data_IF_310690127136
#
_entry.id   IF_310690127136
#
_cell.length_a   1.000
_cell.length_b   1.000
_cell.length_c   1.000
_cell.angle_alpha   90.00
_cell.angle_beta   90.00
_cell.angle_gamma   90.00
#
_symmetry.space_group_name_H-M   'P 1'
#
loop_
_entity.id
_entity.type
_entity.pdbx_description
1 polymer ?
#
# COMPACT_ATOMS: atom_id res chain seq x y z
N UNK A 1 8.61 21.32 -4.07
CA UNK A 1 8.26 20.29 -3.47
C UNK A 1 7.17 19.61 -3.09
N UNK A 2 6.56 18.41 -2.83
CA UNK A 2 5.03 18.20 -2.92
C UNK A 2 5.12 17.03 -1.68
N UNK A 3 4.50 17.21 -0.21
CA UNK A 3 4.14 15.84 0.40
C UNK A 3 3.08 15.19 0.04
N UNK A 4 2.78 13.97 -0.03
CA UNK A 4 2.11 12.76 -0.45
C UNK A 4 1.61 12.07 0.91
N UNK A 5 0.34 12.37 1.50
CA UNK A 5 -0.11 11.95 2.55
C UNK A 5 -1.67 11.11 2.24
N UNK A 6 -1.09 9.78 2.88
CA UNK A 6 -2.32 8.47 2.78
C UNK A 6 -2.68 8.41 4.38
N UNK A 7 -4.40 9.30 4.64
CA UNK A 7 -5.42 9.17 5.58
C UNK A 7 -5.66 8.20 5.98
N UNK A 8 -5.53 7.41 6.74
CA UNK A 8 -6.56 5.95 6.75
C UNK A 8 -7.92 6.84 7.43
N UNK A 9 -8.10 7.56 7.98
CA UNK A 9 -9.92 8.01 8.68
C UNK A 9 -10.27 7.34 9.32
N UNK A 10 -9.65 6.45 10.38
CA UNK A 10 -9.53 5.86 11.39
C UNK A 10 -9.63 6.82 12.45
N UNK A 11 -10.55 6.86 13.54
CA UNK A 11 -10.33 7.33 14.68
C UNK A 11 -10.35 6.43 15.96
N UNK A 12 -8.96 6.52 16.32
CA UNK A 12 -8.43 6.18 17.85
C UNK A 12 -8.59 6.63 18.32
N UNK A 13 -8.51 6.37 19.85
CA UNK A 13 -8.52 6.94 21.53
C UNK A 13 -7.16 6.51 22.14
N UNK A 14 -6.21 7.07 23.15
CA UNK A 14 -5.73 6.68 23.33
C UNK A 14 -5.81 5.96 25.26
N UNK A 15 -7.12 6.49 25.68
CA UNK A 15 -7.87 5.70 26.47
C UNK A 15 -8.50 4.32 26.02
N UNK A 16 -8.51 4.16 24.96
CA UNK A 16 -9.32 2.48 24.16
C UNK A 16 -8.77 1.97 23.55
N UNK A 17 -7.14 2.03 23.92
CA UNK A 17 -5.85 1.94 22.78
C UNK A 17 -5.96 1.48 21.11
N UNK A 18 -6.08 0.30 20.82
CA UNK A 18 -6.30 0.33 19.15
C UNK A 18 -7.96 -0.02 19.04
N UNK A 19 -8.95 0.37 19.90
CA UNK A 19 -10.12 0.44 19.61
C UNK A 19 -10.40 1.54 18.66
N UNK A 20 -10.97 0.61 17.41
CA UNK A 20 -11.60 1.40 16.22
C UNK A 20 -13.01 2.56 16.50
N UNK A 21 -13.06 3.57 16.35
CA UNK A 21 -14.33 3.93 17.15
C UNK A 21 -14.91 4.76 16.30
N UNK A 22 -15.17 4.50 14.65
CA UNK A 22 -15.47 5.44 13.87
C UNK A 22 -15.94 4.44 12.31
N UNK A 23 -15.60 2.96 12.14
CA UNK A 23 -15.47 2.65 11.15
C UNK A 23 -16.99 2.19 10.00
N UNK A 24 -17.96 2.88 10.59
CA UNK A 24 -19.11 3.06 9.81
C UNK A 24 -18.95 5.07 9.29
N UNK A 25 -18.22 5.60 10.07
CA UNK A 25 -18.23 6.89 8.93
C UNK A 25 -17.25 7.02 9.39
N UNK A 26 -16.11 6.11 8.44
CA UNK A 26 -14.17 6.43 8.14
C UNK A 26 -14.79 7.73 6.97
N UNK A 27 -13.26 8.55 6.87
CA UNK A 27 -12.66 9.51 5.74
C UNK A 27 -11.78 9.00 5.52
N UNK A 28 -11.24 8.53 5.08
CA UNK A 28 -10.03 7.89 4.54
C UNK A 28 -9.49 9.27 3.22
N UNK A 29 -8.99 9.85 2.90
CA UNK A 29 -7.82 10.30 2.04
C UNK A 29 -6.88 10.35 1.15
N UNK A 30 -6.57 10.68 -0.14
CA UNK A 30 -4.86 11.07 -0.50
C UNK A 30 -5.01 12.38 -0.35
N UNK A 31 -3.82 13.30 -0.17
CA UNK A 31 -3.56 14.50 0.10
C UNK A 31 -2.20 14.93 -0.53
N UNK A 32 -2.06 15.92 -1.55
CA UNK A 32 -0.62 16.63 -1.61
C UNK A 32 -1.06 17.96 -1.50
N UNK A 33 0.16 18.08 -0.28
CA UNK A 33 0.35 19.63 0.07
C UNK A 33 1.49 20.02 -0.44
N UNK A 34 1.87 21.27 -0.40
CA UNK A 34 2.87 21.99 -1.17
C UNK A 34 3.70 22.03 0.45
N UNK A 35 5.06 21.13 -0.01
CA UNK A 35 6.13 21.01 1.27
C UNK A 35 6.79 22.48 1.86
N UNK A 36 6.22 23.71 0.87
CA UNK A 36 7.00 24.85 1.05
C UNK A 36 6.41 25.46 1.96
N UNK A 37 5.13 25.45 1.83
CA UNK A 37 4.07 26.91 1.92
C UNK A 37 2.82 25.82 3.31
N UNK A 38 3.10 24.44 2.87
CA UNK A 38 1.89 23.95 3.50
C UNK A 38 0.24 23.92 3.14
N UNK A 39 0.46 24.14 1.85
CA UNK A 39 -0.92 24.91 1.32
C UNK A 39 -1.39 23.38 0.46
N UNK A 40 -2.78 23.08 0.47
CA UNK A 40 -3.63 22.06 -0.14
C UNK A 40 -3.33 22.42 -1.61
N UNK A 41 -2.85 21.35 -2.13
CA UNK A 41 -2.66 21.47 -3.68
C UNK A 41 -3.84 20.48 -4.64
N UNK A 42 -3.98 19.28 -4.03
CA UNK A 42 -5.30 18.43 -4.12
C UNK A 42 -5.86 17.50 -2.98
N UNK A 43 -6.97 17.03 -3.03
CA UNK A 43 -7.05 16.41 -1.95
C UNK A 43 -8.33 15.31 -2.70
N UNK A 44 -8.35 13.88 -2.61
CA UNK A 44 -9.22 12.88 -3.07
C UNK A 44 -9.82 12.07 -1.91
N UNK A 45 -11.29 12.50 -1.47
CA UNK A 45 -12.07 11.64 -0.67
C UNK A 45 -11.87 10.36 -0.99
N UNK A 46 -12.07 9.19 -0.57
CA UNK A 46 -12.68 8.25 -0.54
C UNK A 46 -13.79 7.90 -1.32
N UNK A 47 -14.76 7.04 -2.41
CA UNK A 47 -16.07 7.10 -2.61
C UNK A 47 -16.71 6.49 -1.35
N UNK A 48 -18.01 6.81 -1.51
CA UNK A 48 -19.47 6.08 -0.10
C UNK A 48 -18.86 4.71 -0.27
N UNK A 49 -19.02 4.26 -1.64
CA UNK A 49 -18.82 2.70 -0.87
C UNK A 49 -17.75 2.16 -0.65
N UNK A 50 -16.65 2.82 -1.05
CA UNK A 50 -15.13 2.77 -0.15
C UNK A 50 -14.42 3.13 1.01
N UNK A 51 -15.47 3.60 1.91
CA UNK A 51 -15.35 4.37 3.15
C UNK A 51 -14.39 4.07 4.11
N UNK A 52 -14.60 2.56 3.76
CA UNK A 52 -13.98 1.77 4.69
C UNK A 52 -12.54 1.09 4.15
N UNK A 53 -12.18 1.73 3.28
CA UNK A 53 -10.38 1.75 2.92
C UNK A 53 -9.87 2.53 3.12
N UNK A 54 -9.33 1.96 4.40
CA UNK A 54 -7.93 2.98 5.46
C UNK A 54 -6.76 3.14 4.48
N UNK A 55 -6.56 4.07 3.98
CA UNK A 55 -5.49 3.99 2.83
C UNK A 55 -4.03 4.66 3.52
N UNK A 56 -3.17 3.41 3.97
CA UNK A 56 -1.89 3.46 4.10
C UNK A 56 -0.75 3.98 3.87
N UNK A 57 -0.10 3.56 3.32
CA UNK A 57 0.84 3.38 2.36
C UNK A 57 1.04 3.56 1.29
N UNK A 58 2.07 4.63 0.82
CA UNK A 58 2.24 5.60 -0.88
C UNK A 58 3.55 5.16 -1.17
N UNK A 59 3.94 5.03 -2.68
CA UNK A 59 5.08 5.33 -3.23
C UNK A 59 4.71 5.84 -4.25
N UNK A 60 6.16 6.29 -5.33
CA UNK A 60 5.98 7.42 -6.25
C UNK A 60 6.71 6.61 -7.51
N UNK A 61 6.03 6.66 -8.82
CA UNK A 61 7.00 6.31 -9.94
C UNK A 61 8.02 7.68 -10.19
N UNK A 62 8.51 7.37 -11.11
CA UNK A 62 9.56 8.41 -12.03
C UNK A 62 8.64 9.37 -12.75
N UNK A 63 7.77 8.66 -13.33
CA UNK A 63 6.69 9.72 -14.13
C UNK A 63 5.11 10.23 -13.49
N UNK A 64 5.87 10.41 -11.81
CA UNK A 64 4.76 10.94 -10.97
C UNK A 64 3.46 10.08 -10.95
N UNK A 65 3.18 9.28 -11.05
CA UNK A 65 2.02 8.65 -10.62
C UNK A 65 2.69 8.13 -8.92
N UNK A 66 1.40 8.58 -8.14
CA UNK A 66 1.72 8.03 -6.80
C UNK A 66 0.65 6.68 -6.38
N UNK A 67 1.66 5.67 -6.50
CA UNK A 67 0.38 4.54 -5.89
C UNK A 67 0.44 4.48 -4.65
N UNK A 68 -0.98 4.12 -4.18
CA UNK A 68 -1.32 3.54 -2.62
C UNK A 68 -2.00 2.00 -2.95
N UNK A 69 -1.77 1.90 -1.11
CA UNK A 69 -2.36 0.97 -0.82
C UNK A 69 -2.98 1.21 0.87
N UNK A 70 -4.06 -0.25 0.69
CA UNK A 70 -5.31 0.23 1.49
C UNK A 70 -5.45 -1.21 2.68
N UNK A 71 -6.16 -0.67 3.45
CA UNK A 71 -6.33 -2.02 4.55
C UNK A 71 -7.58 -2.04 4.86
N UNK A 72 -8.79 -2.94 4.26
CA UNK A 72 -10.10 -2.79 4.63
C UNK A 72 -11.06 -3.17 5.67
N UNK A 73 -11.65 -2.19 6.45
CA UNK A 73 -12.08 -2.04 7.74
C UNK A 73 -13.51 -2.72 7.20
N UNK A 74 -14.10 -3.21 6.68
CA UNK A 74 -15.56 -3.81 6.41
C UNK A 74 -15.63 -5.33 6.76
N UNK A 75 -16.55 -6.38 6.06
CA UNK A 75 -16.50 -7.55 5.97
C UNK A 75 -15.75 -8.02 5.90
N UNK A 76 -15.34 -9.42 6.24
CA UNK A 76 -13.78 -10.56 5.86
C UNK A 76 -14.10 -10.82 4.46
N UNK A 77 -15.51 -11.11 3.91
CA UNK A 77 -15.67 -11.71 2.93
C UNK A 77 -15.79 -10.73 1.41
N UNK A 78 -15.84 -9.57 1.93
CA UNK A 78 -16.01 -8.32 0.97
C UNK A 78 -14.31 -8.49 0.22
N UNK A 79 -14.78 -7.96 -1.05
CA UNK A 79 -13.25 -8.11 -2.14
C UNK A 79 -12.97 -6.43 -2.55
N UNK A 80 -12.98 -5.62 -1.82
CA UNK A 80 -12.89 -4.12 -2.44
C UNK A 80 -11.17 -4.24 -3.18
N UNK A 81 -11.06 -3.41 -4.17
CA UNK A 81 -9.65 -2.74 -4.50
C UNK A 81 -8.77 -2.63 -3.32
N UNK A 82 -7.93 -3.05 -3.46
CA UNK A 82 -6.84 -2.37 -2.67
C UNK A 82 -5.80 -1.87 -2.12
N UNK A 83 -5.20 -1.15 -3.75
CA UNK A 83 -4.66 -0.89 -4.38
C UNK A 83 -4.69 -0.21 -5.55
N UNK A 84 -4.80 1.05 -5.93
CA UNK A 84 -4.58 2.36 -6.89
C UNK A 84 -3.54 3.49 -6.94
N UNK A 85 -4.21 4.22 -7.77
CA UNK A 85 -3.02 5.12 -8.21
C UNK A 85 -3.38 6.49 -8.57
N UNK A 86 -3.03 7.33 -8.75
CA UNK A 86 -3.16 8.74 -8.97
C UNK A 86 -2.19 9.73 -9.43
N UNK A 87 -2.04 10.93 -10.20
CA UNK A 87 -1.51 12.15 -10.50
C UNK A 87 -1.61 13.26 -10.25
N UNK A 88 -0.87 14.32 -10.28
CA UNK A 88 -1.30 15.48 -9.96
C UNK A 88 -2.20 16.00 -11.00
N UNK A 89 -3.44 16.58 -10.95
CA UNK A 89 -4.04 17.30 -11.36
C UNK A 89 -5.31 15.82 -11.92
N UNK A 90 -5.10 14.68 -11.88
CA UNK A 90 -6.17 13.41 -12.22
C UNK A 90 -7.02 12.38 -10.43
N UNK A 91 -7.62 12.20 -11.28
CA UNK A 91 -8.49 11.24 -10.07
C UNK A 91 -8.34 10.02 -9.80
N UNK A 92 -8.62 9.29 -8.88
CA UNK A 92 -7.78 8.25 -8.35
C UNK A 92 -8.43 7.09 -9.54
N UNK A 93 -7.64 6.57 -9.55
CA UNK A 93 -7.70 5.44 -10.36
C UNK A 93 -7.69 3.73 -9.16
N UNK A 94 -8.56 2.97 -8.93
CA UNK A 94 -8.39 1.04 -8.48
C UNK A 94 -8.03 0.71 -9.49
N UNK A 95 -6.95 -0.38 -9.02
CA UNK A 95 -6.05 -1.17 -9.61
C UNK A 95 -7.68 -2.67 -9.84
N UNK A 96 -8.01 -3.42 -10.82
CA UNK A 96 -8.77 -4.37 -10.71
C UNK A 96 -7.75 -5.36 -10.73
N UNK A 97 -7.84 -6.00 -9.74
CA UNK A 97 -6.70 -7.33 -9.31
C UNK A 97 -7.54 -8.53 -9.52
N UNK A 98 -7.18 -9.53 -10.18
CA UNK A 98 -7.69 -10.89 -10.28
C UNK A 98 -8.55 -11.42 -8.58
N UNK A 99 -9.70 -12.02 -8.94
CA UNK A 99 -9.98 -12.23 -7.68
C UNK A 99 -9.33 -13.31 -6.39
N UNK A 100 -8.81 -13.58 -7.19
CA UNK A 100 -7.97 -14.90 -6.35
C UNK A 100 -6.62 -13.84 -5.77
N UNK A 101 -6.24 -12.55 -6.38
CA UNK A 101 -5.36 -12.11 -6.10
C UNK A 101 -5.73 -11.56 -4.98
N UNK A 102 -6.84 -10.66 -5.01
CA UNK A 102 -7.66 -9.90 -3.91
C UNK A 102 -7.71 -10.76 -2.42
N UNK A 103 -8.41 -12.14 -3.17
CA UNK A 103 -8.57 -13.08 -1.52
C UNK A 103 -7.61 -13.52 -0.93
N UNK A 104 -6.34 -13.34 -1.55
CA UNK A 104 -4.73 -13.97 -0.96
C UNK A 104 -4.34 -12.52 -0.56
N UNK A 105 -4.77 -11.32 -0.60
CA UNK A 105 -4.51 -10.05 -0.09
C UNK A 105 -5.20 -10.02 0.95
N UNK A 106 -5.87 -10.56 1.46
CA UNK A 106 -6.89 -10.82 2.24
C UNK A 106 -7.34 -9.88 3.25
N UNK A 107 -7.83 -8.54 2.67
CA UNK A 107 -7.93 -7.17 3.08
C UNK A 107 -7.03 -6.39 3.41
N UNK A 108 -5.90 -6.59 3.76
CA UNK A 108 -4.70 -5.81 4.35
C UNK A 108 -3.51 -5.87 2.84
N UNK A 109 -3.01 -4.96 2.58
CA UNK A 109 -1.93 -4.62 2.38
C UNK A 109 -1.41 -3.83 2.93
N UNK A 110 0.10 -4.55 3.83
CA UNK A 110 0.97 -3.93 4.42
C UNK A 110 2.33 -3.02 4.34
N UNK A 111 2.24 -3.00 2.95
CA UNK A 111 3.38 -2.54 2.02
C UNK A 111 3.26 -2.36 0.68
N UNK A 112 3.59 -1.43 0.36
CA UNK A 112 3.80 -0.79 -1.28
C UNK A 112 5.26 -0.24 -1.55
N UNK A 113 6.11 -0.68 -2.53
CA UNK A 113 7.10 0.16 -3.28
C UNK A 113 7.00 -0.03 -4.66
N UNK A 114 7.56 1.06 -5.05
CA UNK A 114 7.80 1.25 -7.00
C UNK A 114 9.09 0.82 -7.23
N UNK A 115 9.46 -0.24 -8.04
CA UNK A 115 10.59 -0.38 -8.45
C UNK A 115 10.64 0.54 -10.04
N UNK A 116 10.88 1.84 -10.39
CA UNK A 116 11.06 2.53 -11.50
C UNK A 116 11.90 2.15 -12.57
N UNK A 117 13.24 1.17 -12.35
CA UNK A 117 13.88 0.83 -13.44
C UNK A 117 13.01 -0.65 -14.53
N UNK A 118 12.35 -0.98 -13.36
CA UNK A 118 11.76 -2.19 -14.16
C UNK A 118 9.96 -2.08 -14.06
N UNK A 119 9.89 -1.00 -14.14
CA UNK A 119 8.46 -0.45 -13.84
C UNK A 119 7.53 -1.63 -13.20
N UNK A 120 7.90 -1.18 -12.09
CA UNK A 120 6.99 -2.78 -11.06
C UNK A 120 6.75 -1.96 -10.00
N UNK A 121 5.35 -2.59 -9.69
CA UNK A 121 4.91 -2.32 -8.19
C UNK A 121 4.71 -3.19 -7.28
N UNK A 122 5.27 -3.63 -6.12
CA UNK A 122 5.53 -4.68 -5.10
C UNK A 122 4.40 -4.17 -4.18
N UNK A 123 3.54 -5.62 -3.36
CA UNK A 123 3.14 -5.64 -2.73
C UNK A 123 2.71 -6.40 -1.41
N UNK A 124 2.78 -6.19 -0.55
CA UNK A 124 2.64 -7.52 0.36
C UNK A 124 1.88 -7.23 1.67
N UNK A 125 0.96 -8.52 1.81
CA UNK A 125 -0.18 -9.09 2.59
C UNK A 125 1.11 -9.84 3.91
N UNK A 126 1.11 -9.53 4.89
CA UNK A 126 1.29 -10.28 5.91
C UNK A 126 0.22 -11.42 6.32
N UNK A 127 -0.83 -10.97 6.47
CA UNK A 127 -2.53 -11.67 6.19
C UNK A 127 -2.69 -12.45 5.93
N UNK A 128 -2.37 -12.12 4.92
CA UNK A 128 -2.87 -13.06 2.93
C UNK A 128 -1.05 -14.26 2.67
N UNK A 129 -0.30 -14.09 3.78
CA UNK A 129 1.35 -14.49 3.35
C UNK A 129 1.67 -14.35 2.05
N UNK A 130 1.75 -13.42 1.46
CA UNK A 130 1.46 -12.66 -0.37
C UNK A 130 2.29 -11.79 -0.29
N UNK A 131 3.39 -12.04 -1.57
CA UNK A 131 3.75 -10.85 -1.92
C UNK A 131 3.38 -10.98 -3.37
N UNK A 132 2.83 -9.99 -3.90
CA UNK A 132 2.13 -9.91 -5.33
C UNK A 132 3.17 -8.41 -6.32
N UNK A 133 3.55 -8.63 -7.19
CA UNK A 133 4.14 -7.73 -8.73
C UNK A 133 2.97 -7.34 -8.99
N UNK A 134 3.25 -6.06 -9.61
CA UNK A 134 2.23 -5.47 -10.73
C UNK A 134 3.07 -5.02 -11.53
N UNK A 135 2.83 -5.03 -13.13
CA UNK A 135 3.43 -3.88 -14.01
C UNK A 135 2.75 -2.91 -13.44
N UNK A 136 3.63 -1.53 -13.78
CA UNK A 136 3.64 -0.20 -12.99
C UNK A 136 2.40 0.09 -13.88
N UNK A 137 2.70 0.15 -15.18
CA UNK A 137 1.98 0.54 -16.65
C UNK A 137 0.88 0.38 -16.59
N UNK A 138 0.31 -0.82 -16.65
CA UNK A 138 -1.07 -1.35 -16.86
C UNK A 138 -2.34 -2.31 -15.54
N UNK A 139 -1.07 -1.91 -14.45
CA UNK A 139 -1.91 -2.49 -13.13
C UNK A 139 -2.02 -3.74 -13.17
N UNK A 140 -1.48 -4.80 -14.06
CA UNK A 140 -1.78 -6.18 -14.09
C UNK A 140 -0.58 -7.39 -13.48
N UNK A 141 -1.23 -8.18 -12.92
CA UNK A 141 -0.65 -9.10 -11.94
C UNK A 141 0.42 -9.32 -12.64
N UNK A 142 1.64 -9.25 -12.47
CA UNK A 142 2.99 -10.06 -13.15
C UNK A 142 3.19 -11.67 -12.56
N UNK A 143 3.46 -11.25 -11.19
CA UNK A 143 3.80 -12.10 -10.37
C UNK A 143 3.04 -12.60 -9.09
N UNK A 144 2.61 -13.66 -8.43
CA UNK A 144 2.20 -13.88 -6.79
C UNK A 144 2.92 -14.84 -6.12
N UNK A 145 3.67 -14.80 -5.35
CA UNK A 145 4.36 -15.74 -4.53
C UNK A 145 3.88 -15.91 -2.71
N UNK A 146 3.72 -16.89 -2.30
CA UNK A 146 3.58 -17.12 -0.96
C UNK A 146 4.90 -16.55 -0.46
N UNK A 147 4.68 -15.94 0.32
CA UNK A 147 6.09 -15.38 1.67
C UNK A 147 4.93 -15.37 2.78
N UNK A 148 5.60 -15.97 3.88
CA UNK A 148 4.83 -16.50 5.54
C UNK A 148 4.95 -14.76 6.10
N UNK A 149 4.09 -14.26 6.77
CA UNK A 149 4.23 -12.71 7.77
C UNK A 149 4.86 -12.25 6.20
N UNK A 150 4.82 -11.82 4.86
CA UNK A 150 5.31 -11.16 4.37
C UNK A 150 4.98 -9.40 5.16
N UNK A 151 6.22 -9.02 4.99
CA UNK A 151 6.50 -7.60 5.62
C UNK A 151 6.93 -6.71 4.78
N UNK A 152 7.79 -6.04 4.39
CA UNK A 152 8.43 -4.64 4.01
C UNK A 152 8.81 -5.48 2.43
N UNK A 153 8.49 -4.11 1.20
CA UNK A 153 8.95 -4.34 0.28
C UNK A 153 9.95 -3.07 -0.21
N UNK A 154 10.63 -3.52 -1.17
CA UNK A 154 11.31 -2.35 -1.65
C UNK A 154 12.08 -2.51 -2.97
N UNK A 155 12.16 -1.82 -4.21
CA UNK A 155 12.92 -2.01 -5.24
C UNK A 155 14.54 -2.97 -5.25
N UNK A 156 14.31 -3.75 -5.93
CA UNK A 156 15.81 -4.05 -6.05
C UNK A 156 16.50 -3.74 -7.29
N UNK A 157 17.94 -4.95 -7.30
CA UNK A 157 18.68 -4.35 -8.00
C UNK A 157 18.10 -4.92 -9.70
N UNK A 158 16.95 -5.82 -9.88
CA UNK A 158 16.07 -6.61 -10.20
C UNK A 158 14.81 -6.93 -9.60
N UNK A 159 13.30 -6.45 -9.96
CA UNK A 159 12.46 -7.08 -9.68
C UNK A 159 11.96 -6.35 -7.77
N UNK A 160 10.93 -6.77 -6.89
CA UNK A 160 11.22 -6.38 -6.06
C UNK A 160 11.56 -7.33 -4.75
N UNK A 161 12.29 -6.83 -3.87
CA UNK A 161 12.80 -7.71 -2.44
C UNK A 161 11.62 -7.60 -1.42
N UNK A 162 11.66 -8.68 -0.62
CA UNK A 162 10.30 -9.05 0.29
C UNK A 162 10.95 -9.32 1.32
N UNK A 163 10.79 -8.42 2.74
CA UNK A 163 11.21 -9.10 4.08
C UNK A 163 9.83 -9.59 4.49
N UNK A 164 10.20 -10.61 6.04
CA UNK A 164 9.46 -11.04 6.64
C UNK A 164 9.38 -10.96 7.97
N UNK A 165 8.57 -11.08 8.86
CA UNK A 165 8.49 -11.33 10.22
C UNK A 165 8.88 -12.36 10.78
N UNK A 166 9.21 -13.45 10.03
CA UNK A 166 10.17 -14.46 10.23
C UNK A 166 11.18 -14.83 10.05
N UNK A 167 11.98 -13.19 9.77
CA UNK A 167 13.16 -13.14 9.59
C UNK A 167 14.11 -13.12 8.21
N UNK A 168 13.22 -13.87 7.28
CA UNK A 168 13.72 -13.60 5.86
C UNK A 168 13.66 -12.11 4.86
N UNK A 169 14.69 -11.89 4.26
CA UNK A 169 15.28 -10.67 3.09
C UNK A 169 15.59 -11.02 2.24
N UNK A 170 14.08 -11.58 1.14
CA UNK A 170 14.82 -11.88 -0.45
C UNK A 170 14.73 -13.54 0.25
N UNK A 171 15.86 -14.34 0.20
CA UNK A 171 16.43 -15.66 0.31
C UNK A 171 17.19 -15.75 1.41
N UNK A 172 17.65 -14.85 2.23
CA UNK A 172 18.85 -14.26 3.48
C UNK A 172 17.63 -14.63 4.57
N UNK A 173 18.05 -15.38 5.56
CA UNK A 173 17.23 -14.99 6.93
C UNK A 173 18.37 -14.52 8.05
N UNK A 174 18.01 -13.85 8.78
CA UNK A 174 18.35 -13.49 10.26
C UNK A 174 17.55 -14.10 11.39
N UNK A 175 18.44 -14.00 12.50
CA UNK A 175 17.69 -13.94 14.10
C UNK A 175 16.86 -13.22 14.48
N UNK A 176 16.63 -12.28 13.27
CA UNK A 176 15.33 -11.05 13.65
C UNK A 176 14.23 -10.97 13.17
N UNK A 177 13.22 -10.29 13.59
CA UNK A 177 12.38 -10.30 12.64
C UNK A 177 12.22 -8.59 11.85
N UNK A 178 12.12 -8.61 10.40
CA UNK A 178 12.09 -7.59 9.65
C UNK A 178 11.09 -7.34 9.66
N UNK A 179 10.64 -5.82 9.75
CA UNK A 179 9.43 -4.93 9.88
C UNK A 179 9.40 -4.41 8.43
N UNK A 180 8.28 -3.74 8.29
CA UNK A 180 7.60 -3.08 6.78
C UNK A 180 8.93 -2.14 5.90
N UNK A 181 9.98 -1.49 7.15
CA UNK A 181 9.89 -0.47 6.42
C UNK A 181 11.80 -0.61 5.48
N UNK A 182 11.77 -1.12 4.08
CA UNK A 182 13.00 -1.36 3.37
C UNK A 182 13.25 -0.08 2.76
N UNK A 183 14.69 0.25 3.21
CA UNK A 183 15.41 1.38 2.19
C UNK A 183 16.50 0.50 1.30
N UNK A 184 16.17 1.06 -0.12
CA UNK A 184 17.69 0.82 -0.78
C UNK A 184 18.59 1.91 -0.80
N UNK A 185 19.85 1.54 0.14
CA UNK A 185 20.40 2.23 0.07
C UNK A 185 21.42 2.50 -1.29
N UNK A 186 21.25 3.85 -2.11
CA UNK A 186 22.21 4.03 -2.86
C UNK A 186 23.98 4.23 -3.10
N UNK A 187 24.72 3.29 -3.85
CA UNK A 187 25.98 3.49 -3.92
C UNK A 187 26.38 4.39 -5.39
#
# INVERSE_FOLDING_TARGET
>A
RTIIIANGGIETHPDFGRTKLNVDRMQPSLVLLDATTGHLIQKHAMPNGLRQLSTRHVDIGDDGRIWFACQYEGPRNDLPPLVGHFSRGEDVTFVDLPEETTVRLANYVGAIAVNRRDQLVGLTSPNGNAAVTLDAKTGRVVSETTVRDAAGVAPALRGIAVSSYQGFFGTRRSDVAWDQHIVRLSS
#
